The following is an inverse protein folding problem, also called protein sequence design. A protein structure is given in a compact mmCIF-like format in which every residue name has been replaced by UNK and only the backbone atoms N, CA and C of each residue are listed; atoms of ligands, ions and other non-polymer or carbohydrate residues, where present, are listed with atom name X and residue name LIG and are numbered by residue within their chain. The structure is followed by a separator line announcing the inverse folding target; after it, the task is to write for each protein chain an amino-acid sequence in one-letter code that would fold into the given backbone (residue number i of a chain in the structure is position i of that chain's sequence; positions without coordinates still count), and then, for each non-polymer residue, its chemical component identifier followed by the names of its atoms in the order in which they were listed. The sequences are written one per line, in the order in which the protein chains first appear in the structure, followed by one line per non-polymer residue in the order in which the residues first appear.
data_IF_359750271753
#
_entry.id   IF_359750271753
#
_cell.length_a   1.000
_cell.length_b   1.000
_cell.length_c   1.000
_cell.angle_alpha   90.00
_cell.angle_beta   90.00
_cell.angle_gamma   90.00
#
_symmetry.space_group_name_H-M   'P 1'
#
loop_
_entity.id
_entity.type
_entity.pdbx_description
1 polymer ?
#
# COMPACT_ATOMS: atom_id res chain seq x y z
N UNK A 1 13.15 -37.91 -10.20
CA UNK A 1 12.96 -37.15 -11.71
C UNK A 1 13.00 -35.73 -10.75
N UNK A 2 13.58 -34.49 -10.96
CA UNK A 2 14.14 -33.35 -10.35
C UNK A 2 13.97 -32.41 -11.85
N UNK A 3 13.10 -31.82 -12.17
CA UNK A 3 12.76 -31.06 -13.02
C UNK A 3 12.40 -29.60 -12.72
N UNK A 4 12.56 -28.53 -12.97
CA UNK A 4 12.72 -27.21 -12.94
C UNK A 4 11.66 -26.79 -13.85
N UNK A 5 10.42 -26.12 -13.21
CA UNK A 5 9.19 -25.54 -13.87
C UNK A 5 10.10 -23.95 -14.14
N UNK A 6 10.20 -23.12 -15.17
CA UNK A 6 9.50 -21.74 -15.28
C UNK A 6 9.08 -21.11 -14.27
N UNK A 7 9.93 -20.45 -13.69
CA UNK A 7 8.72 -19.25 -12.71
C UNK A 7 7.40 -18.54 -13.15
N UNK A 8 6.30 -19.02 -12.82
CA UNK A 8 5.31 -18.38 -12.74
C UNK A 8 4.69 -19.22 -13.87
N UNK A 9 5.68 -20.10 -14.18
CA UNK A 9 4.47 -20.99 -15.58
C UNK A 9 3.43 -21.54 -14.84
N UNK A 10 2.37 -21.80 -15.51
CA UNK A 10 1.29 -22.59 -15.29
C UNK A 10 0.94 -24.08 -15.86
N UNK A 11 1.70 -24.91 -15.99
CA UNK A 11 1.35 -26.30 -17.03
C UNK A 11 -0.14 -27.22 -16.86
N UNK A 12 -1.00 -27.23 -17.55
CA UNK A 12 -2.22 -28.08 -17.06
C UNK A 12 -1.89 -29.49 -17.69
N UNK A 13 -1.29 -30.38 -16.74
CA UNK A 13 -1.57 -31.66 -16.79
C UNK A 13 -2.87 -32.73 -16.75
N UNK A 14 -3.01 -32.70 -17.19
CA UNK A 14 -4.64 -33.48 -17.86
C UNK A 14 -4.35 -35.11 -16.75
N UNK A 15 -4.74 -35.16 -15.85
CA UNK A 15 -4.50 -36.83 -14.98
C UNK A 15 -5.91 -37.73 -16.13
N UNK A 16 -4.89 -38.62 -16.90
CA UNK A 16 -5.32 -39.37 -17.14
C UNK A 16 -6.54 -40.67 -16.52
N UNK A 17 -8.27 -40.41 -17.30
CA UNK A 17 -9.24 -41.16 -16.84
C UNK A 17 -9.68 -40.32 -15.38
N UNK A 18 -9.01 -38.73 -15.48
CA UNK A 18 -10.19 -38.00 -14.39
C UNK A 18 -10.95 -37.24 -15.49
N UNK A 19 -12.66 -37.39 -15.81
CA UNK A 19 -13.20 -36.40 -16.33
C UNK A 19 -13.67 -35.30 -15.63
N UNK A 20 -13.36 -34.07 -16.24
CA UNK A 20 -14.45 -33.39 -15.42
C UNK A 20 -15.54 -33.25 -14.94
N UNK A 21 -16.01 -33.56 -13.81
CA UNK A 21 -17.63 -33.17 -13.76
C UNK A 21 -17.89 -32.24 -13.01
N UNK A 22 -18.80 -31.36 -13.14
CA UNK A 22 -18.99 -30.24 -12.75
C UNK A 22 -20.62 -30.52 -11.51
N UNK A 23 -19.95 -29.53 -9.97
CA UNK A 23 -21.15 -29.99 -9.29
C UNK A 23 -22.81 -29.33 -9.92
N UNK A 24 -23.41 -29.58 -9.40
CA UNK A 24 -25.27 -29.57 -9.97
C UNK A 24 -25.11 -27.88 -9.62
N UNK A 25 -26.08 -27.49 -10.42
CA UNK A 25 -26.50 -25.73 -10.17
C UNK A 25 -26.81 -25.70 -9.03
N UNK A 26 -26.64 -24.82 -7.92
CA UNK A 26 -26.91 -24.41 -6.64
C UNK A 26 -28.07 -23.58 -6.44
N UNK A 27 -28.93 -23.03 -8.10
CA UNK A 27 -30.14 -21.86 -8.26
C UNK A 27 -29.77 -20.39 -7.82
N UNK A 28 -28.73 -20.35 -6.61
CA UNK A 28 -28.52 -19.33 -6.55
C UNK A 28 -27.23 -18.64 -7.51
N UNK A 29 -27.92 -17.25 -7.58
CA UNK A 29 -26.70 -16.01 -8.19
C UNK A 29 -25.95 -16.43 -7.97
N UNK A 30 -24.93 -16.19 -8.98
CA UNK A 30 -23.22 -15.81 -8.43
C UNK A 30 -22.96 -14.46 -7.69
N UNK A 31 -22.34 -15.05 -6.65
CA UNK A 31 -21.66 -13.46 -5.84
C UNK A 31 -20.60 -12.51 -6.83
N UNK A 32 -19.72 -12.91 -7.62
CA UNK A 32 -18.67 -12.74 -8.57
C UNK A 32 -19.17 -12.24 -10.02
N UNK A 33 -18.77 -10.87 -10.00
CA UNK A 33 -19.25 -10.82 -11.37
C UNK A 33 -18.48 -11.08 -12.47
N UNK A 34 -17.23 -11.50 -12.29
CA UNK A 34 -16.04 -12.44 -13.08
C UNK A 34 -16.41 -13.65 -13.10
N UNK A 35 -16.52 -14.22 -14.34
CA UNK A 35 -17.27 -15.52 -14.87
C UNK A 35 -15.40 -16.41 -14.65
N UNK A 36 -15.19 -17.05 -13.74
CA UNK A 36 -13.22 -18.00 -14.04
C UNK A 36 -13.94 -18.99 -15.19
N UNK A 37 -12.86 -19.69 -15.89
CA UNK A 37 -12.89 -20.79 -16.51
C UNK A 37 -13.95 -21.77 -16.02
N UNK A 38 -13.84 -22.21 -14.86
CA UNK A 38 -14.61 -23.14 -14.44
C UNK A 38 -15.96 -23.06 -14.46
N UNK A 39 -16.31 -21.48 -13.98
CA UNK A 39 -17.31 -21.10 -13.93
C UNK A 39 -18.13 -20.66 -15.50
N UNK A 40 -17.20 -20.69 -16.46
CA UNK A 40 -17.99 -20.43 -17.70
C UNK A 40 -18.10 -21.99 -18.61
N UNK A 41 -17.28 -22.97 -17.91
CA UNK A 41 -17.32 -24.34 -18.61
C UNK A 41 -19.01 -24.95 -17.41
N UNK A 42 -18.82 -24.74 -16.46
CA UNK A 42 -20.09 -25.14 -15.73
C UNK A 42 -21.81 -24.47 -16.45
N UNK A 43 -21.42 -23.48 -16.59
CA UNK A 43 -22.84 -23.00 -17.31
C UNK A 43 -23.21 -23.49 -18.55
N UNK A 44 -22.18 -23.51 -19.42
CA UNK A 44 -22.29 -24.19 -20.79
C UNK A 44 -22.59 -25.76 -20.84
N UNK A 45 -22.16 -26.56 -19.84
CA UNK A 45 -22.02 -27.54 -19.50
C UNK A 45 -23.75 -28.23 -19.02
N UNK A 46 -24.13 -26.94 -17.78
CA UNK A 46 -25.78 -27.49 -17.48
C UNK A 46 -26.70 -26.81 -18.23
N UNK A 47 -26.49 -25.82 -19.14
CA UNK A 47 -27.60 -25.47 -20.36
C UNK A 47 -27.42 -26.28 -21.39
N UNK A 48 -26.84 -27.09 -22.15
CA UNK A 48 -26.70 -28.24 -22.55
C UNK A 48 -27.15 -29.84 -22.22
N UNK A 49 -27.40 -30.15 -20.75
CA UNK A 49 -28.08 -30.53 -20.41
C UNK A 49 -29.45 -30.20 -20.33
N UNK A 50 -29.63 -29.13 -19.56
CA UNK A 50 -30.99 -28.66 -19.86
C UNK A 50 -31.81 -29.21 -21.04
N UNK A 51 -31.15 -28.41 -22.44
CA UNK A 51 -31.41 -28.60 -23.32
C UNK A 51 -31.23 -30.31 -24.10
N UNK A 52 -31.09 -31.44 -23.41
CA UNK A 52 -31.37 -32.72 -23.88
C UNK A 52 -30.08 -33.33 -24.45
N UNK A 53 -28.86 -32.87 -24.07
CA UNK A 53 -27.71 -33.21 -24.19
C UNK A 53 -27.19 -34.07 -23.70
N UNK A 54 -26.21 -35.61 -23.82
CA UNK A 54 -25.59 -36.40 -23.62
C UNK A 54 -24.43 -35.58 -22.51
N UNK A 55 -24.67 -36.10 -22.05
CA UNK A 55 -23.26 -35.85 -20.43
C UNK A 55 -21.49 -35.41 -21.28
N UNK A 56 -21.22 -36.33 -22.36
CA UNK A 56 -19.80 -36.33 -23.33
C UNK A 56 -20.60 -35.01 -24.23
N UNK A 57 -21.52 -34.75 -24.80
CA UNK A 57 -21.84 -33.43 -25.63
C UNK A 57 -21.77 -32.21 -24.61
N UNK A 58 -22.37 -32.45 -23.62
CA UNK A 58 -22.51 -31.00 -22.38
C UNK A 58 -20.83 -30.78 -22.21
N UNK A 59 -19.97 -32.06 -22.03
CA UNK A 59 -18.60 -31.67 -21.75
C UNK A 59 -18.15 -31.04 -22.94
N UNK A 60 -17.98 -31.38 -24.05
CA UNK A 60 -17.35 -30.69 -25.53
C UNK A 60 -17.96 -29.07 -25.57
N UNK A 61 -19.32 -28.65 -24.89
CA UNK A 61 -19.88 -27.19 -25.28
C UNK A 61 -18.95 -26.90 -24.13
N UNK A 62 -18.94 -27.09 -23.11
CA UNK A 62 -18.27 -26.88 -21.74
C UNK A 62 -16.91 -26.23 -22.14
N UNK A 63 -16.01 -27.33 -22.97
CA UNK A 63 -14.84 -27.54 -23.19
C UNK A 63 -14.63 -25.79 -24.33
N UNK A 64 -15.44 -26.25 -25.42
CA UNK A 64 -16.00 -25.03 -26.53
C UNK A 64 -16.26 -23.90 -26.15
N UNK A 65 -16.42 -23.18 -24.99
CA UNK A 65 -17.24 -22.29 -24.00
C UNK A 65 -15.83 -21.57 -23.50
N UNK A 66 -14.96 -22.26 -23.00
CA UNK A 66 -13.86 -21.78 -22.77
C UNK A 66 -12.85 -21.66 -23.41
N UNK A 67 -12.98 -22.22 -24.25
CA UNK A 67 -11.40 -21.67 -25.53
C UNK A 67 -12.48 -20.35 -26.53
N UNK A 68 -13.58 -20.54 -26.94
CA UNK A 68 -14.04 -19.64 -27.43
C UNK A 68 -13.62 -17.61 -26.14
N UNK A 69 -13.84 -18.20 -24.64
CA UNK A 69 -13.76 -16.81 -24.41
C UNK A 69 -12.14 -16.44 -24.06
N UNK A 70 -11.14 -17.78 -23.88
CA UNK A 70 -9.68 -16.98 -23.91
C UNK A 70 -9.57 -17.13 -25.52
N UNK A 71 -10.26 -17.22 -26.70
CA UNK A 71 -9.74 -16.51 -27.70
C UNK A 71 -9.80 -15.18 -28.16
N UNK A 72 -11.12 -14.85 -27.58
CA UNK A 72 -11.88 -13.73 -27.42
C UNK A 72 -10.45 -12.70 -26.98
N UNK A 73 -10.49 -13.12 -25.86
CA UNK A 73 -9.47 -12.94 -24.88
C UNK A 73 -8.51 -12.23 -25.47
N UNK A 74 -7.56 -13.01 -26.30
CA UNK A 74 -6.42 -13.17 -27.00
C UNK A 74 -6.33 -11.94 -28.27
N UNK A 75 -7.81 -12.17 -28.69
CA UNK A 75 -7.69 -10.86 -29.96
C UNK A 75 -8.05 -9.43 -29.09
N UNK A 76 -8.67 -9.62 -27.72
CA UNK A 76 -8.77 -8.65 -27.79
C UNK A 76 -7.55 -7.94 -27.45
N UNK A 77 -6.56 -8.53 -27.08
CA UNK A 77 -5.41 -8.27 -25.94
C UNK A 77 -4.18 -7.84 -27.77
N UNK A 78 -4.35 -8.59 -28.45
CA UNK A 78 -3.59 -7.99 -30.00
C UNK A 78 -4.29 -7.09 -30.81
N UNK A 79 -5.46 -6.84 -30.79
CA UNK A 79 -6.07 -5.56 -31.05
C UNK A 79 -5.73 -4.50 -30.31
N UNK A 80 -5.43 -4.05 -29.09
CA UNK A 80 -4.68 -3.32 -28.30
C UNK A 80 -3.74 -3.08 -28.11
N UNK A 81 -2.47 -3.77 -29.52
CA UNK A 81 -1.13 -3.47 -29.69
C UNK A 81 -0.95 -1.83 -30.11
N UNK A 82 -0.80 -1.00 -29.06
CA UNK A 82 -0.69 0.33 -29.72
C UNK A 82 0.28 0.26 -30.92
N UNK A 83 -0.16 1.03 -31.86
CA UNK A 83 0.53 1.88 -33.06
C UNK A 83 2.15 2.16 -32.21
N UNK A 84 3.31 1.79 -31.89
CA UNK A 84 4.25 2.06 -31.29
C UNK A 84 4.13 3.51 -31.72
N UNK A 85 4.09 4.58 -30.92
CA UNK A 85 3.34 5.93 -30.76
C UNK A 85 5.09 5.84 -31.02
N UNK A 86 5.76 6.74 -31.85
CA UNK A 86 7.00 6.96 -32.21
C UNK A 86 8.11 7.10 -31.06
N UNK A 87 8.73 6.78 -30.91
CA UNK A 87 9.57 6.83 -29.49
C UNK A 87 10.10 7.98 -29.76
N UNK A 88 9.56 9.29 -28.96
CA UNK A 88 9.94 10.95 -29.39
C UNK A 88 11.62 10.71 -29.09
N UNK A 89 12.54 11.01 -30.03
CA UNK A 89 14.09 11.16 -29.62
C UNK A 89 14.75 11.79 -29.09
N UNK A 90 15.13 11.23 -27.90
CA UNK A 90 15.75 11.70 -26.30
C UNK A 90 16.22 12.94 -27.17
N UNK A 91 15.23 14.48 -26.41
CA UNK A 91 15.78 15.63 -26.40
C UNK A 91 17.44 15.73 -25.69
N UNK A 92 18.53 16.05 -26.11
CA UNK A 92 19.75 15.78 -25.59
C UNK A 92 20.09 17.39 -25.26
N UNK A 93 18.98 17.00 -23.55
CA UNK A 93 18.83 17.93 -23.00
C UNK A 93 20.46 18.74 -22.21
N UNK A 94 21.31 18.73 -23.06
CA UNK A 94 22.74 18.42 -21.97
C UNK A 94 23.12 18.29 -20.74
N UNK A 95 24.28 18.31 -20.40
CA UNK A 95 24.19 18.43 -18.81
C UNK A 95 23.78 19.58 -18.19
N UNK A 96 22.93 18.47 -16.79
CA UNK A 96 22.20 19.09 -16.07
C UNK A 96 22.74 20.11 -15.21
N UNK A 97 22.29 21.42 -14.79
CA UNK A 97 22.90 22.55 -14.20
C UNK A 97 23.40 22.67 -12.79
N UNK A 98 22.65 21.13 -12.15
CA UNK A 98 23.49 20.81 -11.15
C UNK A 98 25.08 20.03 -11.10
N UNK A 99 25.24 19.70 -12.69
CA UNK A 99 26.23 18.54 -12.63
C UNK A 99 25.89 17.42 -12.25
N UNK A 100 24.90 16.64 -12.03
CA UNK A 100 24.61 15.55 -12.02
C UNK A 100 24.16 14.76 -13.12
N UNK A 101 24.06 13.81 -13.05
CA UNK A 101 24.19 12.75 -14.41
C UNK A 101 22.58 11.81 -14.56
N UNK A 102 22.35 12.42 -12.62
CA UNK A 102 21.27 10.84 -12.69
C UNK A 102 19.81 11.39 -12.37
N UNK A 103 20.54 12.99 -12.23
CA UNK A 103 19.05 13.72 -12.14
C UNK A 103 18.19 14.24 -13.23
N UNK A 104 16.80 14.15 -12.80
CA UNK A 104 15.86 15.38 -14.40
C UNK A 104 16.26 16.33 -14.34
N UNK A 105 15.86 16.69 -15.67
CA UNK A 105 16.30 18.20 -16.25
C UNK A 105 15.18 18.61 -15.68
N UNK A 106 14.92 19.92 -14.92
CA UNK A 106 13.93 20.61 -14.55
C UNK A 106 13.69 20.60 -13.10
N UNK A 107 14.62 19.59 -12.05
CA UNK A 107 14.88 19.21 -10.49
C UNK A 107 15.80 20.58 -10.74
N UNK A 108 15.97 20.74 -9.30
CA UNK A 108 16.77 21.24 -7.99
C UNK A 108 17.45 20.65 -7.44
N UNK A 109 18.90 20.38 -7.05
CA UNK A 109 19.04 19.64 -6.02
C UNK A 109 19.14 20.02 -5.00
N UNK A 110 18.84 18.67 -4.09
CA UNK A 110 18.09 18.78 -2.65
C UNK A 110 18.80 19.30 -1.47
N UNK A 111 18.72 20.08 -1.01
CA UNK A 111 18.99 20.82 0.40
C UNK A 111 19.78 19.93 1.02
N UNK A 112 20.97 20.10 1.34
CA UNK A 112 21.83 19.49 2.01
C UNK A 112 22.83 17.81 1.23
N UNK A 113 22.68 17.98 0.12
CA UNK A 113 22.96 16.96 -0.90
C UNK A 113 24.37 17.50 -0.87
N UNK A 114 25.71 16.03 -1.07
CA UNK A 114 26.75 17.03 -1.49
C UNK A 114 27.68 15.55 -2.41
N UNK A 115 28.84 15.69 -3.36
CA UNK A 115 29.28 14.94 -3.91
C UNK A 115 30.15 14.10 -3.59
N UNK A 116 30.99 14.67 -2.37
CA UNK A 116 31.92 13.56 -1.90
C UNK A 116 31.21 13.40 -0.47
N UNK A 117 31.22 11.75 -0.51
CA UNK A 117 31.25 10.96 0.56
C UNK A 117 32.14 11.59 2.06
N UNK A 118 31.23 11.77 2.97
CA UNK A 118 31.60 12.37 3.98
C UNK A 118 31.78 11.26 5.04
N UNK A 119 31.30 10.65 5.08
CA UNK A 119 31.06 9.26 6.32
C UNK A 119 31.81 7.56 5.34
N UNK A 120 32.73 7.06 5.71
CA UNK A 120 32.82 6.08 5.14
C UNK A 120 32.14 4.93 5.13
N UNK A 121 30.73 5.14 5.70
CA UNK A 121 29.53 4.35 5.28
C UNK A 121 28.25 4.88 4.66
N UNK A 122 28.25 6.51 3.87
CA UNK A 122 27.46 6.82 3.47
C UNK A 122 27.33 6.11 2.18
N UNK A 123 26.15 5.95 1.49
CA UNK A 123 25.63 5.23 0.38
C UNK A 123 25.12 6.51 -0.56
N UNK A 124 25.18 6.09 -1.30
CA UNK A 124 24.41 7.18 -2.62
C UNK A 124 22.83 7.28 -2.38
N UNK A 125 22.61 8.61 -2.34
CA UNK A 125 21.08 8.81 -1.91
C UNK A 125 20.38 7.82 -3.49
N UNK A 126 19.13 7.84 -3.32
CA UNK A 126 18.06 7.01 -4.26
C UNK A 126 16.78 8.03 -4.35
N UNK A 127 16.30 7.65 -5.41
CA UNK A 127 14.95 8.36 -5.72
C UNK A 127 13.70 7.70 -5.68
N UNK A 128 12.72 7.61 -5.65
CA UNK A 128 11.74 6.51 -5.68
C UNK A 128 11.26 7.36 -6.89
N UNK A 129 10.37 6.66 -8.08
CA UNK A 129 10.20 6.72 -9.30
C UNK A 129 8.63 6.77 -9.55
N UNK A 130 8.02 6.03 -8.36
CA UNK A 130 6.40 6.14 -8.04
C UNK A 130 6.11 7.88 -7.83
N UNK A 131 4.62 7.79 -8.49
CA UNK A 131 4.08 8.93 -8.74
C UNK A 131 3.47 9.39 -7.42
N UNK A 132 4.18 10.43 -6.62
CA UNK A 132 3.67 10.57 -5.36
C UNK A 132 2.73 12.45 -5.36
N UNK A 133 1.97 12.07 -4.49
CA UNK A 133 1.15 13.76 -4.38
C UNK A 133 1.88 14.79 -4.12
N UNK A 134 2.81 15.27 -3.37
CA UNK A 134 3.97 15.97 -3.25
C UNK A 134 5.43 15.74 -3.92
N UNK A 135 4.88 15.20 -5.16
CA UNK A 135 6.52 15.43 -6.41
C UNK A 135 7.28 13.97 -5.92
N UNK A 136 8.53 14.43 -6.26
CA UNK A 136 9.60 12.97 -6.04
C UNK A 136 10.13 13.53 -4.71
N UNK A 137 10.74 12.25 -4.66
CA UNK A 137 11.51 11.88 -3.10
C UNK A 137 12.59 11.32 -3.22
N UNK A 138 13.70 12.17 -2.84
CA UNK A 138 14.99 11.75 -2.67
C UNK A 138 15.50 11.51 -1.45
N UNK A 139 15.95 9.82 -1.09
CA UNK A 139 16.24 9.24 0.41
C UNK A 139 17.54 8.91 0.18
N UNK A 140 18.19 9.51 1.69
CA UNK A 140 19.52 8.48 2.38
C UNK A 140 19.23 7.33 2.18
N UNK A 141 20.75 7.23 1.03
CA UNK A 141 21.12 5.63 1.04
C UNK A 141 20.97 4.17 1.94
N UNK A 142 20.99 5.37 3.74
CA UNK A 142 20.29 4.48 4.76
C UNK A 142 19.09 4.31 4.74
N UNK A 143 17.76 4.64 3.92
CA UNK A 143 16.81 4.80 4.30
C UNK A 143 15.92 4.17 3.82
N UNK A 144 15.47 3.04 4.39
CA UNK A 144 14.94 1.40 3.38
C UNK A 144 13.53 1.77 2.81
N UNK A 145 12.56 3.16 2.94
CA UNK A 145 11.28 2.64 2.42
C UNK A 145 11.19 4.63 2.17
N UNK A 146 10.43 4.57 1.33
CA UNK A 146 9.88 6.05 0.87
C UNK A 146 8.47 6.43 1.58
N UNK A 147 8.38 7.42 2.59
CA UNK A 147 7.21 7.69 3.17
C UNK A 147 6.09 8.27 2.16
N UNK A 148 6.74 8.25 1.16
CA UNK A 148 5.14 8.98 -0.18
C UNK A 148 4.52 8.06 -0.24
N UNK A 149 4.84 6.51 -0.69
CA UNK A 149 4.22 5.28 -1.08
C UNK A 149 4.40 4.07 -0.25
N UNK A 150 5.58 4.23 0.63
CA UNK A 150 5.58 3.02 1.01
C UNK A 150 6.71 1.73 0.50
N UNK A 151 7.33 2.06 -0.72
CA UNK A 151 7.81 1.22 -1.26
C UNK A 151 9.33 1.30 -0.91
N UNK A 152 9.98 0.03 -0.77
CA UNK A 152 10.93 0.04 0.04
C UNK A 152 12.41 0.17 -1.24
N UNK A 153 13.30 -0.18 -1.13
CA UNK A 153 14.49 0.41 -2.13
C UNK A 153 14.98 -0.78 -2.14
N UNK A 154 14.81 -1.58 -1.91
CA UNK A 154 14.81 -3.28 -2.40
C UNK A 154 13.93 -4.08 -2.75
N UNK A 155 12.33 -3.36 -3.01
CA UNK A 155 11.30 -3.71 -3.79
C UNK A 155 11.38 -4.04 -5.11
N UNK A 156 10.25 -4.02 -5.40
CA UNK A 156 10.13 -4.65 -7.21
C UNK A 156 9.92 -3.31 -7.51
N UNK A 157 10.14 -2.45 -6.94
CA UNK A 157 9.85 -0.51 -7.93
C UNK A 157 11.24 -0.08 -7.93
N UNK A 158 11.44 0.90 -9.33
CA UNK A 158 12.20 1.59 -9.57
C UNK A 158 12.59 2.36 -8.59
N UNK A 159 14.04 2.35 -8.82
CA UNK A 159 14.40 3.24 -7.41
C UNK A 159 16.18 3.03 -8.02
N UNK A 160 16.29 4.30 -8.62
CA UNK A 160 17.38 4.81 -9.75
C UNK A 160 18.26 5.50 -8.71
N UNK A 161 19.50 5.23 -8.60
CA UNK A 161 20.79 5.21 -7.54
C UNK A 161 20.83 6.56 -7.87
N UNK A 162 21.17 7.55 -7.46
CA UNK A 162 21.54 9.06 -7.27
C UNK A 162 23.17 9.49 -7.39
N UNK A 163 24.22 10.22 -7.84
CA UNK A 163 24.96 10.49 -8.20
C UNK A 163 25.86 10.87 -7.00
N UNK A 164 24.21 11.45 -6.02
CA UNK A 164 25.16 12.28 -5.01
C UNK A 164 24.52 11.90 -3.61
N UNK A 165 24.96 12.32 -2.78
CA UNK A 165 24.92 11.29 -0.82
C UNK A 165 24.06 12.76 -0.59
N UNK A 166 23.18 12.20 0.70
CA UNK A 166 22.04 12.63 1.62
C UNK A 166 22.53 12.09 2.80
N UNK A 167 22.58 13.80 3.81
CA UNK A 167 22.81 13.38 5.04
C UNK A 167 22.28 11.91 5.69
N UNK A 168 22.39 11.01 6.73
CA UNK A 168 21.83 10.07 7.12
C UNK A 168 20.50 10.28 7.64
N UNK A 169 19.32 9.20 6.86
CA UNK A 169 18.25 9.35 7.50
C UNK A 169 17.46 10.29 6.71
N UNK A 170 18.27 11.31 6.21
CA UNK A 170 17.55 12.77 5.08
C UNK A 170 16.22 12.44 4.21
N UNK A 171 14.99 13.29 3.75
CA UNK A 171 14.23 12.92 3.11
C UNK A 171 13.97 14.04 3.00
N UNK A 172 14.33 14.40 1.36
CA UNK A 172 14.26 15.51 0.52
C UNK A 172 12.93 15.25 -0.22
N UNK A 173 11.98 16.20 -0.01
CA UNK A 173 10.56 16.12 -1.24
C UNK A 173 10.82 17.48 -1.89
N UNK A 174 10.47 17.66 -3.27
CA UNK A 174 10.59 18.16 -4.21
C UNK A 174 9.55 18.19 -5.28
N UNK A 175 8.95 19.35 -5.40
CA UNK A 175 7.80 19.89 -6.18
C UNK A 175 8.40 19.04 -7.44
N UNK A 176 7.90 18.72 -8.59
CA UNK A 176 8.00 18.09 -9.90
C UNK A 176 6.79 18.34 -10.63
N UNK A 177 6.36 19.77 -11.01
CA UNK A 177 4.86 19.63 -11.89
C UNK A 177 5.09 19.08 -13.36
N UNK A 178 4.58 18.48 -13.55
CA UNK A 178 4.48 17.95 -14.91
C UNK A 178 5.44 16.67 -15.17
N UNK A 179 6.19 16.21 -14.39
CA UNK A 179 6.89 14.93 -14.42
C UNK A 179 6.33 14.17 -13.75
N UNK A 180 5.19 14.65 -12.73
CA UNK A 180 4.68 13.41 -11.77
C UNK A 180 3.24 13.31 -12.14
N UNK A 181 2.53 12.17 -12.70
CA UNK A 181 0.89 12.09 -12.82
C UNK A 181 0.62 11.43 -11.67
N UNK A 182 0.62 12.02 -10.71
CA UNK A 182 -0.32 11.17 -9.69
C UNK A 182 -1.98 11.10 -9.57
N UNK A 183 -2.83 10.29 -9.33
CA UNK A 183 -3.72 10.01 -9.46
C UNK A 183 -4.65 9.62 -8.05
N UNK A 184 -4.93 10.08 -7.12
CA UNK A 184 -5.50 9.43 -6.14
C UNK A 184 -7.12 8.73 -6.50
N UNK A 185 -6.06 7.18 -5.45
CA UNK A 185 -7.31 6.55 -5.18
C UNK A 185 -8.49 6.22 -4.47
N UNK A 186 -9.21 6.11 -5.16
CA UNK A 186 -10.79 5.82 -3.81
C UNK A 186 -10.23 4.81 -2.66
N UNK A 187 -10.56 5.24 -1.32
CA UNK A 187 -10.33 4.37 -0.49
C UNK A 187 -10.73 2.80 -0.75
N UNK A 188 -10.04 1.73 -0.41
CA UNK A 188 -10.92 0.80 -0.60
C UNK A 188 -11.66 0.51 0.35
N UNK A 189 -12.86 0.22 0.25
CA UNK A 189 -13.69 0.00 1.22
C UNK A 189 -13.93 -1.80 2.04
N UNK A 190 -12.75 -1.20 2.81
CA UNK A 190 -12.41 -2.14 3.85
C UNK A 190 -13.58 -2.58 4.79
N UNK A 191 -13.57 -4.12 4.79
CA UNK A 191 -14.60 -4.79 5.15
C UNK A 191 -14.56 -3.96 6.55
N UNK A 192 -15.89 -3.60 7.58
CA UNK A 192 -15.77 -2.85 8.60
C UNK A 192 -15.17 -3.76 9.74
N UNK A 193 -14.45 -4.89 9.78
CA UNK A 193 -14.62 -5.90 10.83
C UNK A 193 -12.64 -5.23 11.24
N UNK A 194 -12.50 -4.56 10.92
CA UNK A 194 -10.90 -4.29 11.76
C UNK A 194 -10.64 -2.55 11.73
N UNK A 195 -11.39 -2.32 13.21
CA UNK A 195 -11.29 -0.75 13.71
C UNK A 195 -10.23 -1.04 14.39
N UNK A 196 -8.94 -1.59 14.22
CA UNK A 196 -7.82 -1.34 15.09
C UNK A 196 -6.53 -1.33 14.43
N UNK A 197 -6.41 -0.87 13.59
CA UNK A 197 -4.79 -0.55 12.44
C UNK A 197 -4.99 0.81 12.63
N UNK A 198 -4.83 1.85 13.81
CA UNK A 198 -4.09 3.01 12.95
C UNK A 198 -3.39 2.91 12.32
N UNK A 199 -3.67 2.41 10.77
CA UNK A 199 -2.01 1.91 10.10
C UNK A 199 -1.59 3.24 9.64
N UNK A 200 -0.27 3.26 9.86
CA UNK A 200 0.54 4.58 9.11
C UNK A 200 0.05 4.34 8.03
N UNK A 201 -0.10 5.72 7.54
CA UNK A 201 -0.50 6.43 6.45
C UNK A 201 -0.06 7.29 5.53
N UNK A 202 0.86 6.37 4.41
CA UNK A 202 1.72 6.95 3.43
C UNK A 202 0.63 8.44 3.19
N UNK A 203 1.96 9.46 2.54
CA UNK A 203 1.99 10.88 2.11
C UNK A 203 0.62 10.96 0.94
N UNK A 204 0.82 9.74 0.16
CA UNK A 204 -0.12 9.18 -0.65
C UNK A 204 -1.73 8.86 -0.33
N UNK A 205 -1.70 7.57 0.49
CA UNK A 205 -2.64 7.71 0.79
C UNK A 205 -2.96 8.67 1.79
N UNK A 206 -2.77 9.82 2.60
CA UNK A 206 -3.25 10.70 3.52
C UNK A 206 -3.69 11.55 2.05
N UNK A 207 -2.84 12.29 0.90
CA UNK A 207 -3.38 13.13 0.20
C UNK A 207 -4.66 12.05 -0.74
N UNK A 208 -4.83 10.94 -1.12
CA UNK A 208 -5.93 10.49 -1.69
C UNK A 208 -7.27 10.45 -0.66
N UNK A 209 -7.17 10.55 0.77
CA UNK A 209 -7.73 10.63 1.80
C UNK A 209 -8.68 12.14 1.63
N UNK A 210 -7.72 12.91 1.87
CA UNK A 210 -7.96 14.48 1.45
C UNK A 210 -9.17 14.63 0.32
N UNK A 211 -8.50 14.27 -0.82
CA UNK A 211 -9.01 13.95 -2.49
C UNK A 211 -10.28 14.28 -2.14
N UNK A 212 -10.81 13.08 -1.65
CA UNK A 212 -11.92 11.79 -2.10
C UNK A 212 -13.02 13.02 -0.64
N UNK A 213 -12.24 13.37 0.78
CA UNK A 213 -13.13 14.17 1.42
C UNK A 213 -13.94 15.89 1.05
N UNK A 214 -12.69 16.43 0.02
CA UNK A 214 -13.39 17.73 -0.49
C UNK A 214 -14.01 17.14 -1.74
N UNK A 215 -14.20 16.15 -2.55
CA UNK A 215 -15.60 15.43 -3.15
C UNK A 215 -16.68 15.37 -2.80
N UNK A 216 -16.26 14.79 -1.52
CA UNK A 216 -17.62 14.60 -1.04
C UNK A 216 -18.25 15.96 -0.03
N UNK A 217 -17.60 16.90 0.29
CA UNK A 217 -18.02 18.07 0.39
C UNK A 217 -18.74 19.24 -0.66
N UNK A 218 -18.29 18.72 -1.64
CA UNK A 218 -18.85 19.21 -2.78
C UNK A 218 -18.45 19.48 -4.19
N UNK A 219 -16.46 19.58 -4.21
CA UNK A 219 -15.88 19.89 -5.07
C UNK A 219 -16.15 18.91 -6.35
N UNK A 220 -16.01 19.46 -7.66
CA UNK A 220 -16.50 18.85 -8.82
C UNK A 220 -15.47 17.52 -9.03
N UNK A 221 -16.34 16.62 -9.53
CA UNK A 221 -15.63 15.52 -9.88
C UNK A 221 -15.91 15.22 -11.22
N UNK A 222 -14.69 15.39 -12.57
CA UNK A 222 -15.03 15.10 -13.56
C UNK A 222 -14.98 13.97 -13.84
N UNK A 223 -15.75 12.64 -14.33
CA UNK A 223 -15.94 11.45 -14.44
C UNK A 223 -14.87 10.99 -15.59
N UNK A 224 -13.83 10.38 -15.16
CA UNK A 224 -12.56 9.95 -15.74
C UNK A 224 -11.46 10.44 -15.63
N UNK A 225 -11.48 12.07 -15.10
CA UNK A 225 -10.02 12.91 -14.71
C UNK A 225 -10.18 12.57 -13.26
N UNK A 226 -8.92 13.62 -13.53
CA UNK A 226 -8.59 14.27 -11.47
C UNK A 226 -9.06 15.62 -11.84
N UNK A 227 -10.19 16.55 -10.83
CA UNK A 227 -9.86 17.66 -10.44
C UNK A 227 -8.60 18.29 -10.00
N UNK A 228 -7.78 19.33 -11.09
CA UNK A 228 -6.52 19.74 -10.53
C UNK A 228 -6.62 20.63 -9.29
N UNK A 229 -7.93 21.46 -9.41
CA UNK A 229 -8.14 22.35 -8.31
C UNK A 229 -8.38 21.52 -6.93
N UNK A 230 -8.95 20.17 -6.48
CA UNK A 230 -9.41 19.96 -5.37
C UNK A 230 -8.28 18.72 -5.26
N UNK A 231 -7.47 18.59 -6.27
CA UNK A 231 -6.25 17.66 -6.04
C UNK A 231 -5.04 18.96 -5.65
N UNK A 232 -5.02 20.03 -6.34
CA UNK A 232 -4.17 20.82 -5.55
C UNK A 232 -4.20 21.41 -4.38
N UNK A 233 -5.34 21.72 -3.77
CA UNK A 233 -5.76 21.73 -2.35
C UNK A 233 -5.62 20.67 -1.56
N UNK A 234 -5.92 19.44 -1.87
CA UNK A 234 -5.36 18.13 -1.31
C UNK A 234 -3.83 17.74 -0.82
N UNK A 235 -3.29 18.21 -2.21
CA UNK A 235 -1.65 18.37 -1.92
C UNK A 235 -1.55 18.93 -0.88
N UNK A 236 -1.95 20.68 -1.09
CA UNK A 236 -1.39 21.39 0.02
C UNK A 236 -1.87 21.32 1.16
N UNK A 237 -3.01 20.26 1.83
CA UNK A 237 -3.31 20.06 2.90
C UNK A 237 -2.00 18.69 3.64
N UNK A 238 -1.58 18.14 2.59
CA UNK A 238 -0.87 17.23 2.59
C UNK A 238 0.12 17.50 3.33
N UNK A 239 0.68 18.70 2.59
CA UNK A 239 2.16 18.79 2.70
C UNK A 239 2.19 20.09 4.34
N UNK A 240 1.10 20.45 4.55
CA UNK A 240 1.04 21.16 5.81
C UNK A 240 0.71 20.00 6.74
N UNK A 241 0.36 18.70 6.63
CA UNK A 241 0.57 18.04 8.13
C UNK A 241 1.59 17.33 7.91
N UNK A 242 2.55 17.17 6.77
CA UNK A 242 3.96 16.86 6.82
C UNK A 242 4.80 17.86 7.98
N UNK A 243 4.46 18.86 7.22
CA UNK A 243 5.74 20.08 8.18
C UNK A 243 5.02 20.38 9.55
N UNK A 244 3.95 20.07 10.11
CA UNK A 244 3.37 20.32 11.36
C UNK A 244 3.98 18.96 11.71
N UNK A 245 4.04 17.84 11.55
CA UNK A 245 4.80 16.42 11.65
C UNK A 245 6.49 16.43 12.16
N UNK A 246 7.09 17.09 10.95
CA UNK A 246 8.31 17.29 10.99
C UNK A 246 8.64 18.14 12.15
N UNK A 247 8.06 19.41 11.79
CA UNK A 247 8.23 20.71 13.24
C UNK A 247 8.16 19.36 14.77
N UNK A 248 7.36 19.34 14.84
CA UNK A 248 6.57 18.60 16.23
C UNK A 248 7.38 17.66 16.08
N UNK A 249 8.06 16.83 15.47
CA UNK A 249 9.11 15.73 15.76
C UNK A 249 11.00 16.73 15.99
N UNK A 250 11.03 17.60 15.84
CA UNK A 250 11.96 18.50 15.70
C UNK A 250 12.02 19.13 16.94
N UNK A 251 10.92 19.69 17.17
CA UNK A 251 10.84 20.21 18.81
C UNK A 251 10.61 19.10 20.51
N UNK A 252 10.28 17.90 19.95
CA UNK A 252 10.27 16.51 21.03
C UNK A 252 11.69 16.05 21.13
N UNK A 253 12.99 16.44 20.33
CA UNK A 253 13.96 16.18 20.05
C UNK A 253 14.98 17.47 20.54
N UNK A 254 14.26 18.56 20.69
CA UNK A 254 14.87 19.39 21.23
C UNK A 254 14.94 19.72 22.60
N UNK A 255 13.14 19.77 23.25
CA UNK A 255 12.81 19.46 24.90
C UNK A 255 13.61 18.25 24.83
N UNK A 256 14.14 17.23 24.42
CA UNK A 256 14.73 15.58 25.05
C UNK A 256 16.19 16.22 25.14
N UNK A 257 16.57 16.56 24.57
CA UNK A 257 18.49 16.89 24.66
C UNK A 257 18.55 18.32 25.41
N UNK A 258 18.07 18.90 26.26
CA UNK A 258 17.96 19.92 26.69
C UNK A 258 17.65 19.64 28.19
N UNK A 259 17.29 17.85 28.35
CA UNK A 259 17.20 17.55 29.82
C UNK A 259 18.49 17.01 30.48
N UNK A 260 19.87 16.48 30.04
CA UNK A 260 20.71 15.93 30.54
C UNK A 260 21.87 16.38 31.13
N UNK A 261 21.61 17.56 31.24
CA UNK A 261 23.05 18.33 32.17
C UNK A 261 23.34 18.37 33.21
N UNK A 262 21.89 18.10 34.32
CA UNK A 262 21.89 17.85 35.65
C UNK A 262 20.91 16.80 36.57
N UNK A 263 21.16 15.66 36.01
CA UNK A 263 20.25 14.34 37.45
C UNK A 263 21.54 14.38 38.01
N UNK A 264 22.06 14.36 39.18
CA UNK A 264 22.52 13.85 40.02
C UNK A 264 22.57 12.22 40.11
N UNK A 265 23.41 11.79 39.86
CA UNK A 265 23.58 10.12 40.01
C UNK A 265 23.25 9.50 41.20
N UNK A 266 21.64 9.84 41.94
CA UNK A 266 21.06 9.20 42.82
C UNK A 266 20.97 7.64 43.04
N UNK A 267 22.22 7.05 43.47
CA UNK A 267 22.06 5.53 43.84
C UNK A 267 20.29 4.81 43.53
N UNK A 268 19.63 4.70 42.87
CA UNK A 268 18.38 3.84 43.37
C UNK A 268 18.71 2.56 43.34
N UNK A 269 18.75 1.83 44.51
CA UNK A 269 18.86 0.58 44.61
C UNK A 269 17.28 0.19 44.59
N UNK A 270 17.01 -0.17 43.01
CA UNK A 270 15.28 -0.48 43.28
C UNK A 270 15.29 -2.36 43.00
N UNK A 271 14.92 -2.76 44.29
CA UNK A 271 14.47 -4.05 43.85
C UNK A 271 14.08 -4.74 43.04
N UNK A 272 14.07 -5.27 41.86
CA UNK A 272 13.77 -6.18 40.63
C UNK A 272 12.69 -7.50 41.15
N UNK A 273 11.09 -6.79 41.33
CA UNK A 273 10.28 -7.93 41.12
C UNK A 273 10.02 -8.69 40.21
N UNK A 274 10.84 -10.12 40.05
CA UNK A 274 10.19 -10.84 38.95
C UNK A 274 8.84 -11.20 38.76
N UNK A 275 7.80 -11.10 38.60
CA UNK A 275 6.72 -11.32 38.24
C UNK A 275 6.68 -12.76 37.48
N UNK A 276 7.06 -14.22 37.96
CA UNK A 276 7.49 -15.14 37.54
C UNK A 276 5.48 -15.47 37.33
N UNK A 277 5.09 -15.79 36.13
CA UNK A 277 4.07 -16.35 35.72
C UNK A 277 4.18 -17.84 35.04
N UNK A 278 4.20 -18.68 36.17
CA UNK A 278 4.95 -20.40 35.67
C UNK A 278 3.36 -20.64 35.53
N UNK A 279 3.54 -21.11 33.61
CA UNK A 279 2.06 -22.10 33.37
C UNK A 279 2.72 -23.11 33.60
N UNK A 280 2.11 -23.95 34.31
CA UNK A 280 1.78 -25.33 34.30
C UNK A 280 1.31 -25.96 33.26
N UNK A 281 2.02 -27.26 32.87
CA UNK A 281 1.29 -28.06 31.76
C UNK A 281 0.71 -29.57 32.27
N UNK A 282 -0.84 -29.46 31.91
CA UNK A 282 -1.76 -30.45 32.36
C UNK A 282 -0.92 -31.83 30.77
N UNK A 283 -1.04 -32.21 31.38
CA UNK A 283 -1.25 -33.70 30.78
C UNK A 283 -2.46 -34.36 31.06
N UNK A 284 -2.51 -35.18 30.01
CA UNK A 284 -2.93 -36.76 29.97
C UNK A 284 -4.18 -36.92 29.12
N UNK A 285 -3.97 -38.37 28.11
CA UNK A 285 -4.52 -39.27 27.23
C UNK A 285 -5.68 -37.85 26.08
N UNK A 286 -5.69 -38.93 25.07
CA UNK A 286 -5.80 -40.71 24.85
C UNK A 286 -5.72 -40.60 23.37
N UNK A 287 -4.78 -41.91 23.04
CA UNK A 287 -4.85 -42.46 21.63
C UNK A 287 -4.86 -41.99 20.54
N UNK A 288 -3.72 -42.36 19.13
CA UNK A 288 -3.99 -42.66 17.85
C UNK A 288 -2.63 -42.92 18.01
N UNK A 289 -3.05 -44.59 16.79
CA UNK A 289 -1.60 -45.28 16.56
C UNK A 289 -1.40 -44.68 15.26
N UNK A 290 -0.10 -44.56 14.98
CA UNK A 290 1.04 -45.95 13.67
C UNK A 290 1.99 -45.30 13.17
N UNK A 291 3.04 -46.10 13.55
CA UNK A 291 4.36 -46.15 12.48
C UNK A 291 5.38 -44.93 12.46
N UNK A 292 6.45 -44.97 13.15
CA UNK A 292 7.66 -45.32 12.82
C UNK A 292 8.92 -45.00 11.37
N UNK A 293 9.25 -43.99 11.59
CA UNK A 293 10.69 -44.46 11.28
C UNK A 293 11.63 -43.95 11.71
N UNK A 294 12.53 -45.14 11.58
CA UNK A 294 14.51 -45.55 12.39
C UNK A 294 15.43 -44.87 11.13
N UNK A 295 15.94 -44.18 11.83
CA UNK A 295 17.64 -43.50 11.49
C UNK A 295 17.96 -42.28 11.90
N UNK A 296 18.75 -42.01 12.99
CA UNK A 296 20.28 -42.30 13.06
C UNK A 296 21.34 -41.90 12.69
N UNK A 297 22.14 -41.05 12.94
CA UNK A 297 23.34 -40.19 12.63
C UNK A 297 23.21 -38.64 13.19
N UNK A 298 23.70 -38.55 14.54
CA UNK A 298 25.41 -38.90 15.28
C UNK A 298 26.16 -38.47 14.53
N UNK A 299 26.63 -37.57 14.81
CA UNK A 299 28.03 -36.63 15.04
C UNK A 299 27.82 -34.83 15.14
N UNK A 300 28.51 -34.65 15.53
CA UNK A 300 29.96 -34.59 16.58
C UNK A 300 30.32 -33.24 16.94
N UNK A 301 30.26 -33.08 18.48
CA UNK A 301 30.78 -31.59 19.52
C UNK A 301 32.48 -31.75 19.21
N UNK A 302 32.42 -30.29 18.58
CA UNK A 302 33.32 -29.71 18.86
C UNK A 302 33.38 -28.15 18.59
N UNK A 303 33.81 -27.31 19.73
CA UNK A 303 33.39 -25.95 20.58
C UNK A 303 34.37 -25.04 19.61
N UNK A 304 33.96 -24.68 18.57
CA UNK A 304 34.68 -23.59 17.96
C UNK A 304 33.76 -22.52 18.27
N UNK A 305 34.93 -21.60 18.88
CA UNK A 305 34.61 -20.14 19.19
C UNK A 305 34.15 -18.94 18.08
N UNK A 306 33.58 -18.65 17.40
CA UNK A 306 34.01 -17.44 16.18
C UNK A 306 34.28 -16.51 16.87
N UNK A 307 35.33 -15.67 15.87
CA UNK A 307 35.68 -14.63 16.41
C UNK A 307 34.65 -13.57 15.32
N UNK A 308 33.67 -13.58 14.96
CA UNK A 308 32.89 -12.74 14.05
C UNK A 308 31.97 -11.95 15.46
N UNK A 309 32.02 -10.45 15.12
CA UNK A 309 31.21 -9.92 15.82
C UNK A 309 29.58 -10.36 15.70
N UNK A 310 29.13 -10.93 16.67
CA UNK A 310 27.22 -11.14 16.37
C UNK A 310 26.72 -10.16 15.97
N UNK A 311 26.10 -10.16 14.68
CA UNK A 311 24.87 -8.81 14.08
C UNK A 311 24.22 -8.78 15.04
N UNK A 312 23.63 -7.67 15.96
CA UNK A 312 23.15 -7.47 16.79
C UNK A 312 21.64 -7.72 16.00
N UNK A 313 20.90 -8.59 16.79
CA UNK A 313 19.84 -8.96 16.07
C UNK A 313 18.18 -7.48 16.37
N UNK A 314 17.66 -7.83 14.66
CA UNK A 314 16.86 -6.43 15.26
C UNK A 314 15.56 -6.54 16.51
N UNK A 315 15.99 -6.93 17.23
CA UNK A 315 15.23 -7.15 18.41
C UNK A 315 15.65 -6.31 19.59
N UNK A 316 16.98 -6.15 19.61
CA UNK A 316 17.26 -4.75 20.48
C UNK A 316 17.06 -3.95 19.96
N UNK A 317 16.20 -3.31 18.87
CA UNK A 317 15.45 -1.91 18.81
C UNK A 317 14.45 -1.31 20.13
N UNK A 318 14.41 -0.93 21.00
CA UNK A 318 13.37 -0.32 22.09
C UNK A 318 12.41 -0.11 20.94
N UNK A 319 11.52 -0.91 21.16
CA UNK A 319 9.94 -0.37 20.48
C UNK A 319 9.27 0.96 21.33
N UNK A 320 9.79 1.11 22.10
CA UNK A 320 9.63 2.49 22.53
C UNK A 320 9.42 3.60 22.64
N UNK A 321 9.69 4.07 21.05
CA UNK A 321 9.23 5.26 20.60
C UNK A 321 8.37 5.01 19.62
N UNK A 322 7.77 4.54 19.16
CA UNK A 322 6.59 4.10 18.31
C UNK A 322 5.06 4.32 18.62
N UNK A 323 4.68 4.44 19.99
CA UNK A 323 3.30 4.27 20.15
C UNK A 323 3.01 5.09 21.29
N UNK A 324 3.51 6.65 21.02
CA UNK A 324 3.10 7.50 21.51
C UNK A 324 3.02 9.03 20.85
N UNK A 325 1.83 8.58 19.99
CA UNK A 325 1.39 10.32 19.41
C UNK A 325 -0.14 10.18 19.86
N UNK A 326 -0.58 10.77 20.79
CA UNK A 326 -1.88 11.62 21.01
C UNK A 326 -3.39 11.33 20.45
N UNK A 327 -3.74 10.98 21.61
CA UNK A 327 -5.43 11.06 21.38
C UNK A 327 -5.31 12.57 21.28
N UNK A 328 -5.90 13.64 19.70
CA UNK A 328 -6.22 14.66 19.95
C UNK A 328 -7.80 14.27 20.31
N UNK A 329 -7.69 14.67 21.27
CA UNK A 329 -9.48 14.87 21.64
C UNK A 329 -9.99 15.95 20.51
N UNK A 330 -11.04 15.62 20.18
CA UNK A 330 -11.73 16.39 19.16
C UNK A 330 -12.86 17.20 19.99
N UNK A 331 -12.06 18.49 20.94
CA UNK A 331 -13.00 19.16 21.37
C UNK A 331 -14.35 19.96 20.68
N UNK A 332 -15.42 19.29 21.13
CA UNK A 332 -16.44 19.34 20.77
C UNK A 332 -16.39 20.89 20.96
N UNK A 333 -16.60 22.21 20.51
CA UNK A 333 -17.00 23.24 20.69
C UNK A 333 -18.58 23.27 20.60
N UNK A 334 -19.32 23.21 21.51
CA UNK A 334 -20.91 23.57 21.58
C UNK A 334 -21.09 24.77 21.55
N UNK A 335 -20.75 24.86 20.31
CA UNK A 335 -21.59 26.72 19.99
C UNK A 335 -23.07 26.54 19.97
N UNK A 336 -23.98 27.05 20.84
CA UNK A 336 -24.98 27.79 20.72
C UNK A 336 -25.72 27.75 19.55
N UNK A 337 -26.34 27.11 19.21
CA UNK A 337 -27.42 27.18 18.19
C UNK A 337 -28.18 28.39 18.88
N UNK A 338 -27.71 29.84 18.77
CA UNK A 338 -28.82 31.08 18.87
C UNK A 338 -29.89 30.84 17.87
N UNK A 339 -31.34 30.63 18.12
CA UNK A 339 -32.13 30.41 17.29
C UNK A 339 -32.73 31.81 17.10
N UNK A 340 -32.26 32.61 15.84
CA UNK A 340 -32.90 33.72 14.87
C UNK A 340 -34.41 33.64 14.84
N UNK A 341 -35.46 33.85 15.96
CA UNK A 341 -36.58 34.38 15.40
C UNK A 341 -36.97 35.03 14.31
N UNK A 342 -37.06 34.49 12.99
CA UNK A 342 -37.64 35.57 11.92
C UNK A 342 -39.04 35.86 12.30
N UNK A 343 -39.69 36.61 13.05
CA UNK A 343 -40.88 37.08 12.56
C UNK A 343 -40.98 37.83 11.20
N UNK A 344 -41.99 36.81 10.62
CA UNK A 344 -42.82 37.52 9.55
C UNK A 344 -44.10 37.18 9.76
N UNK A 345 -44.47 38.65 9.95
CA UNK A 345 -45.68 39.02 10.10
C UNK A 345 -46.86 38.41 9.36
N UNK A 346 -47.96 37.70 9.20
CA UNK A 346 -49.45 37.87 8.70
C UNK A 346 -49.93 38.91 8.34
N UNK A 347 -50.30 39.33 7.07
CA UNK A 347 -51.34 40.31 6.50
C UNK A 347 -51.92 39.68 4.92
N UNK A 348 -52.86 39.34 4.32
CA UNK A 348 -54.00 39.28 4.69
C UNK A 348 -54.83 39.33 3.57
N UNK A 349 -55.87 38.33 3.25
CA UNK A 349 -56.44 38.69 2.27
C UNK A 349 -56.26 38.52 0.50
N UNK A 350 -56.42 37.29 -0.21
CA UNK A 350 -57.73 37.49 -1.27
C UNK A 350 -57.30 36.01 -2.00
N UNK A 351 -58.76 35.40 -1.93
CA UNK A 351 -59.75 34.66 -2.85
C UNK A 351 -59.35 34.83 -4.35
N UNK A 352 -59.35 33.46 -4.72
CA UNK A 352 -60.40 33.42 -5.95
C UNK A 352 -60.39 32.18 -6.96
N UNK A 353 -60.94 31.56 -6.92
CA UNK A 353 -61.54 30.30 -7.54
C UNK A 353 -61.26 30.69 -9.33
N UNK A 354 -60.99 29.70 -9.81
CA UNK A 354 -61.80 28.96 -11.25
C UNK A 354 -61.07 28.23 -11.96
N UNK A 355 -62.04 26.84 -11.81
CA UNK A 355 -62.29 25.93 -12.57
C UNK A 355 -62.58 26.23 -14.05
N UNK A 356 -62.34 25.59 -15.25
CA UNK A 356 -62.94 25.77 -16.73
C UNK A 356 -61.78 24.39 -17.25
N UNK A 357 -62.62 23.52 -17.45
CA UNK A 357 -62.90 22.58 -18.31
C UNK A 357 -62.25 21.89 -18.99
#
# INVERSE_FOLDING_TARGET
MDFYLPSRSHFFQPAPGVTWMPGRPTGKPRRCGHLSHNSIAKDAYWEAITAGATADEALEKGIEAVEAFLRAKREKKEKKEPTPEPTPEPVDLGPHPSGSKTMEHGQDLPVGAYWKKQVRYDEFAWRCDINHALGRYYLAGDVKSCPGCGSCRSGPGQHPEMDFYLPSGTIARQEAPGLVNYKPRKAYKLTKKSKKAKQIVTHNQFCSKKYWELIEEGHEHCEGGVNEDALALAVKMTDAYVDAKVAAMQAKLEESGSSDEERPMAKSKGKRKQSGKHKEPQSESDSSVRRGRVGAGVFSTTSSTPLVPRKRGSEELNDSELDEVTEYESTKDDEEVQQGTISLSSDDESTSDSDSA
#
